data_IF_000236500364
#
_entry.id   IF_000236500364
#
_cell.length_a   1.000
_cell.length_b   1.000
_cell.length_c   1.000
_cell.angle_alpha   90.00
_cell.angle_beta   90.00
_cell.angle_gamma   90.00
#
_symmetry.space_group_name_H-M   'P 1'
#
loop_
_entity.id
_entity.type
_entity.pdbx_description
1 polymer ?
#
# COMPACT_ATOMS: atom_id res chain seq x y z
N UNK A 1 -16.30 -2.87 15.19
CA UNK A 1 -16.70 -2.58 13.98
C UNK A 1 -15.81 -3.41 13.36
N UNK A 2 -15.33 -3.96 12.00
CA UNK A 2 -15.12 -4.60 11.09
C UNK A 2 -13.83 -3.36 10.38
N UNK A 3 -12.61 -3.56 10.01
CA UNK A 3 -12.45 -2.83 9.09
C UNK A 3 -12.74 -2.58 7.61
N UNK A 4 -13.30 -2.69 7.06
CA UNK A 4 -14.09 -2.20 6.16
C UNK A 4 -15.27 -1.28 6.08
N UNK A 5 -16.14 -1.51 7.49
CA UNK A 5 -16.97 -0.29 8.05
C UNK A 5 -16.06 0.86 8.61
N UNK A 6 -15.40 1.06 8.69
CA UNK A 6 -13.94 1.79 9.17
C UNK A 6 -13.77 2.52 7.91
N UNK A 7 -13.15 2.05 6.67
CA UNK A 7 -12.82 2.55 5.48
C UNK A 7 -13.50 2.85 4.61
N UNK A 8 -14.88 2.71 4.90
CA UNK A 8 -16.09 3.20 3.93
C UNK A 8 -16.34 4.47 4.73
N UNK A 9 -16.59 4.50 6.14
CA UNK A 9 -16.92 5.89 6.14
C UNK A 9 -15.52 6.75 6.16
N UNK A 10 -14.14 6.36 5.88
CA UNK A 10 -13.06 7.63 6.07
C UNK A 10 -13.22 7.42 4.71
N UNK A 11 -13.37 6.96 2.99
CA UNK A 11 -13.46 7.36 2.16
C UNK A 11 -14.59 7.47 1.68
N UNK A 12 -15.86 7.32 2.31
CA UNK A 12 -17.13 7.74 1.68
C UNK A 12 -17.49 7.03 0.35
N UNK A 13 -16.45 5.59 0.22
CA UNK A 13 -16.98 4.87 -1.18
C UNK A 13 -17.63 3.48 -0.53
N UNK A 14 -18.57 2.91 -1.45
CA UNK A 14 -19.41 1.78 -1.06
C UNK A 14 -18.41 0.87 -0.98
N UNK A 15 -19.04 -0.29 -0.09
CA UNK A 15 -17.75 -1.24 0.41
C UNK A 15 -17.40 -2.07 -0.80
N UNK A 16 -18.84 -2.26 -1.64
CA UNK A 16 -18.44 -3.19 -2.82
C UNK A 16 -17.19 -2.58 -3.66
N UNK A 17 -17.11 -1.45 -3.85
CA UNK A 17 -16.36 -1.01 -4.53
C UNK A 17 -14.35 -0.87 -4.05
N UNK A 18 -14.38 -0.76 -2.42
CA UNK A 18 -13.72 -0.82 -2.22
C UNK A 18 -12.87 -2.21 -2.07
N UNK A 19 -13.93 -3.19 -2.44
CA UNK A 19 -13.71 -4.70 -2.44
C UNK A 19 -12.96 -4.91 -4.02
N UNK A 20 -13.86 -4.25 -4.71
CA UNK A 20 -12.92 -4.30 -6.09
C UNK A 20 -11.67 -3.27 -6.05
N UNK A 21 -11.79 -2.45 -5.62
CA UNK A 21 -10.23 -1.95 -5.63
C UNK A 21 -9.18 -2.42 -5.37
N UNK A 22 -9.51 -3.23 -4.45
CA UNK A 22 -8.39 -4.46 -3.38
C UNK A 22 -7.97 -5.40 -4.44
N UNK A 23 -8.96 -6.03 -4.92
CA UNK A 23 -8.84 -6.87 -5.97
C UNK A 23 -7.77 -6.39 -7.33
N UNK A 24 -7.91 -4.91 -7.28
CA UNK A 24 -7.13 -4.10 -8.58
C UNK A 24 -5.47 -4.20 -8.25
N UNK A 25 -5.35 -3.76 -6.75
CA UNK A 25 -4.55 -3.77 -6.25
C UNK A 25 -3.22 -5.29 -6.39
N UNK A 26 -4.54 -6.24 -5.35
CA UNK A 26 -3.86 -7.67 -5.49
C UNK A 26 -3.34 -8.18 -7.13
N UNK A 27 -4.31 -7.79 -7.90
CA UNK A 27 -3.85 -8.53 -9.59
C UNK A 27 -2.56 -7.74 -9.74
N UNK A 28 -2.24 -6.09 -9.72
CA UNK A 28 -1.30 -5.65 -9.79
C UNK A 28 0.17 -6.48 -9.19
N UNK A 29 0.27 -6.36 -7.64
CA UNK A 29 0.99 -7.04 -7.46
C UNK A 29 1.27 -8.73 -7.52
N UNK A 30 0.85 -9.71 -7.88
CA UNK A 30 0.96 -10.99 -8.22
C UNK A 30 1.65 -10.76 -9.63
N UNK A 31 1.39 -9.75 -10.47
CA UNK A 31 1.54 -9.67 -11.70
C UNK A 31 3.33 -9.11 -11.43
N UNK A 32 3.76 -8.34 -10.59
CA UNK A 32 4.19 -7.43 -10.55
C UNK A 32 5.77 -8.76 -9.71
N UNK A 33 5.42 -9.03 -8.94
CA UNK A 33 5.69 -10.41 -8.41
C UNK A 33 6.31 -11.73 -8.67
N UNK A 34 5.61 -12.00 -9.98
CA UNK A 34 5.61 -13.47 -10.67
C UNK A 34 6.98 -13.99 -10.91
N UNK A 35 8.22 -13.05 -11.16
CA UNK A 35 9.11 -13.54 -11.70
C UNK A 35 10.28 -13.42 -10.45
N UNK A 36 9.47 -12.97 -9.56
CA UNK A 36 10.62 -12.78 -8.27
C UNK A 36 10.88 -14.47 -7.55
N UNK A 37 12.25 -14.56 -7.41
CA UNK A 37 12.41 -16.09 -6.58
C UNK A 37 12.83 -15.97 -5.13
N UNK A 38 12.80 -14.65 -4.92
CA UNK A 38 13.56 -14.63 -3.44
C UNK A 38 13.14 -12.87 -3.47
N UNK A 39 12.94 -12.88 -2.11
CA UNK A 39 13.00 -10.96 -1.26
C UNK A 39 14.15 -11.22 0.25
N UNK A 40 14.00 -10.21 0.46
CA UNK A 40 14.32 -9.39 1.93
C UNK A 40 13.74 -8.59 2.62
N UNK A 41 13.08 -9.04 3.56
CA UNK A 41 12.28 -8.26 4.72
C UNK A 41 13.28 -7.53 5.28
N UNK A 42 12.90 -5.90 5.91
CA UNK A 42 13.55 -5.09 6.25
C UNK A 42 12.58 -4.67 7.31
N UNK A 43 13.11 -4.89 8.51
CA UNK A 43 11.91 -4.37 9.86
C UNK A 43 12.86 -3.25 10.09
N UNK A 44 11.77 -1.97 10.68
CA UNK A 44 12.16 -1.18 11.42
C UNK A 44 12.50 -1.26 13.10
N UNK A 45 13.51 -0.89 13.53
CA UNK A 45 14.13 -1.39 14.87
C UNK A 45 12.89 -1.34 15.76
N UNK A 46 12.51 -0.12 15.94
CA UNK A 46 11.27 0.50 16.69
C UNK A 46 10.13 0.31 16.61
N UNK A 47 9.61 -1.10 15.41
CA UNK A 47 8.52 -1.53 14.97
C UNK A 47 7.97 -2.34 14.85
N UNK A 48 8.71 -4.00 14.96
CA UNK A 48 8.78 -4.96 14.62
C UNK A 48 7.27 -5.72 14.36
N UNK A 49 6.46 -5.27 15.49
CA UNK A 49 4.94 -6.14 14.83
C UNK A 49 4.15 -5.02 15.47
N UNK A 50 2.80 -5.39 14.90
CA UNK A 50 1.62 -4.70 15.40
C UNK A 50 0.62 -5.02 16.36
N UNK A 51 -0.17 -4.38 16.50
CA UNK A 51 -0.87 -4.24 18.13
C UNK A 51 -1.80 -6.32 17.83
N UNK A 52 -1.77 -6.67 16.70
CA UNK A 52 -2.50 -7.94 16.50
C UNK A 52 -1.09 -9.70 16.14
N UNK A 53 0.17 -8.82 16.55
CA UNK A 53 1.33 -9.30 16.38
C UNK A 53 1.83 -9.95 15.02
N UNK A 54 1.40 -9.07 13.92
CA UNK A 54 1.69 -9.18 12.73
C UNK A 54 2.98 -8.79 12.59
N UNK A 55 3.89 -9.14 11.98
CA UNK A 55 5.46 -8.58 11.16
C UNK A 55 5.26 -7.47 10.39
N UNK A 56 5.68 -6.28 10.65
CA UNK A 56 6.13 -5.42 10.18
C UNK A 56 7.22 -4.96 9.32
N UNK A 57 7.07 -5.08 7.83
CA UNK A 57 8.73 -4.84 7.42
C UNK A 57 8.52 -4.53 5.91
N UNK A 58 9.03 -3.74 5.17
CA UNK A 58 9.39 -3.57 3.99
C UNK A 58 9.93 -5.21 3.24
N UNK A 59 9.23 -4.78 1.83
CA UNK A 59 9.63 -6.34 1.28
C UNK A 59 10.51 -5.74 0.15
N UNK A 60 12.15 -5.96 0.44
CA UNK A 60 13.19 -5.83 -0.70
C UNK A 60 13.07 -6.56 -1.70
N UNK A 61 12.92 -6.40 -3.39
CA UNK A 61 13.35 -7.39 -4.24
C UNK A 61 14.62 -7.47 -4.64
N UNK A 62 15.28 -8.45 -5.29
CA UNK A 62 16.02 -8.59 -5.67
C UNK A 62 17.05 -6.89 -6.96
N UNK A 63 15.59 -6.35 -7.10
CA UNK A 63 16.21 -5.63 -7.65
C UNK A 63 16.72 -3.87 -7.27
N UNK A 64 16.27 -4.06 -5.81
CA UNK A 64 17.19 -3.09 -4.87
C UNK A 64 15.73 -2.38 -4.71
N UNK A 65 14.27 -2.46 -5.14
CA UNK A 65 13.22 -1.69 -5.01
C UNK A 65 12.44 -2.47 -3.91
N UNK A 66 11.92 -1.45 -3.23
CA UNK A 66 11.04 -2.05 -2.06
C UNK A 66 9.31 -2.16 -3.07
N UNK A 67 8.81 -3.33 -2.26
CA UNK A 67 7.32 -3.82 -2.56
C UNK A 67 6.06 -2.70 -2.56
N UNK A 68 6.75 -2.01 -0.81
CA UNK A 68 5.69 -0.73 -0.80
C UNK A 68 5.99 0.32 -1.57
N UNK A 69 7.01 1.04 -1.83
CA UNK A 69 7.51 2.09 -2.94
C UNK A 69 6.57 2.08 -4.33
N UNK A 70 7.22 0.38 -4.73
CA UNK A 70 6.24 0.27 -5.97
C UNK A 70 4.53 0.02 -6.16
N UNK A 71 4.11 -0.27 -5.05
CA UNK A 71 3.03 -0.36 -5.15
C UNK A 71 2.60 1.58 -4.63
N UNK A 72 2.70 2.55 -3.90
CA UNK A 72 2.13 4.02 -3.59
C UNK A 72 2.24 4.82 -4.64
N UNK A 73 3.99 4.34 -5.74
CA UNK A 73 3.87 5.04 -7.15
C UNK A 73 3.53 4.73 -8.02
N UNK A 74 3.00 4.06 -8.12
CA UNK A 74 1.74 3.00 -9.11
C UNK A 74 0.24 3.28 -8.56
N UNK A 75 0.43 3.52 -7.75
CA UNK A 75 -0.83 4.22 -7.30
C UNK A 75 -2.22 2.73 -7.20
N UNK A 76 -1.40 2.28 -6.44
CA UNK A 76 -2.01 0.67 -5.57
C UNK A 76 -2.27 0.60 -4.16
N UNK A 77 -1.74 1.37 -3.48
CA UNK A 77 -1.39 1.41 -1.93
C UNK A 77 -1.37 3.29 -1.51
N UNK A 78 -1.87 3.44 -0.44
CA UNK A 78 -1.42 4.43 0.43
C UNK A 78 -0.89 4.82 1.08
N UNK A 79 -0.01 5.81 1.75
CA UNK A 79 0.73 5.49 3.45
C UNK A 79 -0.21 5.55 4.47
N UNK A 80 -0.01 4.84 5.06
CA UNK A 80 -0.88 4.79 6.06
C UNK A 80 -0.42 5.62 7.25
N UNK A 81 -0.77 7.10 8.18
CA UNK A 81 -0.49 7.73 8.66
C UNK A 81 -0.48 7.12 10.05
N UNK A 82 -1.26 6.41 10.74
CA UNK A 82 -1.63 6.25 12.15
C UNK A 82 -0.69 4.73 12.88
N UNK A 83 0.51 4.90 11.86
CA UNK A 83 1.48 3.86 12.87
C UNK A 83 3.19 4.51 12.50
N UNK A 84 3.52 4.61 13.16
CA UNK A 84 5.21 4.68 12.87
C UNK A 84 5.54 3.94 11.50
N UNK A 85 6.35 4.59 11.11
CA UNK A 85 7.02 4.84 9.58
C UNK A 85 7.94 5.63 9.23
N UNK A 86 9.47 5.42 9.55
CA UNK A 86 10.61 6.06 9.21
C UNK A 86 10.50 6.99 7.52
N UNK A 87 9.92 5.95 6.51
CA UNK A 87 9.80 6.18 4.99
C UNK A 87 8.67 6.86 5.02
N UNK A 88 7.57 7.20 5.87
CA UNK A 88 6.44 8.44 5.63
C UNK A 88 6.06 9.15 4.94
N UNK A 89 7.55 10.27 4.98
CA UNK A 89 7.38 11.51 4.21
C UNK A 89 7.63 10.97 2.69
N UNK A 90 9.04 10.48 2.17
CA UNK A 90 8.98 9.81 1.45
C UNK A 90 7.83 9.14 0.62
N UNK A 91 6.96 8.50 1.10
CA UNK A 91 5.76 7.53 0.59
C UNK A 91 4.36 8.68 0.42
N UNK A 92 4.46 9.63 1.24
CA UNK A 92 3.12 10.56 1.12
C UNK A 92 3.69 11.85 -0.43
N UNK A 93 5.04 11.42 -0.51
CA UNK A 93 4.99 12.14 -1.99
C UNK A 93 5.12 11.37 -3.04
N UNK A 94 5.63 10.10 -3.03
CA UNK A 94 5.18 9.29 -4.06
C UNK A 94 3.66 9.07 -4.55
N UNK A 95 3.08 9.11 -3.22
CA UNK A 95 1.56 9.03 -3.03
C UNK A 95 1.07 10.36 -3.88
N UNK A 96 1.39 11.15 -3.70
CA UNK A 96 0.48 12.99 -4.17
C UNK A 96 0.99 12.51 -5.67
N UNK A 97 2.32 12.48 -5.51
CA UNK A 97 2.63 11.94 -7.57
C UNK A 97 1.96 11.54 -8.29
N UNK A 98 1.51 10.40 -7.63
CA UNK A 98 0.19 8.85 -8.58
C UNK A 98 -0.98 9.61 -8.16
N UNK A 99 -1.52 10.43 -7.66
CA UNK A 99 -2.57 11.03 -7.57
C UNK A 99 -2.90 12.25 -8.32
N UNK A 100 -2.17 12.70 -8.77
CA UNK A 100 -1.83 13.86 -9.78
C UNK A 100 -1.64 13.44 -11.25
N UNK A 101 -0.85 12.01 -11.11
CA UNK A 101 -0.91 11.47 -12.52
C UNK A 101 -2.12 10.47 -12.65
N UNK A 102 -3.05 10.48 -11.70
CA UNK A 102 -3.92 9.82 -12.14
C UNK A 102 -3.64 8.15 -12.12
N UNK A 103 -2.50 7.57 -11.25
CA UNK A 103 -2.59 6.08 -11.75
C UNK A 103 -2.76 5.30 -10.70
N UNK A 104 -2.92 4.05 -11.47
CA UNK A 104 -3.66 3.03 -10.96
C UNK A 104 -4.90 3.41 -10.47
N UNK A 105 -5.67 3.01 -8.93
CA UNK A 105 -6.71 3.27 -8.41
C UNK A 105 -7.05 4.43 -8.45
N UNK A 106 -6.22 5.51 -8.65
CA UNK A 106 -6.22 7.03 -8.98
C UNK A 106 -7.32 7.62 -9.98
N UNK A 107 -7.22 6.79 -10.78
CA UNK A 107 -7.93 6.71 -12.46
C UNK A 107 -9.18 6.37 -12.63
N UNK A 108 -9.96 5.90 -11.41
CA UNK A 108 -10.97 5.06 -11.09
C UNK A 108 -11.81 5.99 -9.95
N UNK A 109 -11.01 6.30 -9.09
CA UNK A 109 -11.69 7.40 -8.12
C UNK A 109 -10.17 8.27 -7.47
N UNK A 110 -10.84 9.45 -6.90
CA UNK A 110 -10.23 10.42 -6.21
C UNK A 110 -10.10 10.84 -4.78
N UNK A 111 -10.97 9.59 -4.00
CA UNK A 111 -10.96 9.89 -2.76
C UNK A 111 -10.54 8.70 -2.38
N UNK A 112 -9.66 8.38 -3.05
CA UNK A 112 -8.85 7.01 -2.18
C UNK A 112 -7.73 7.71 -1.87
#
# INVERSE_FOLDING_TARGET
STKSNKDERELHLPVQFLIELGYKSMKFLIRKTRKVKSITLIQEAKNLTDRYGRTLAYVLLPNGKTLNEILIRQGYAKPYSQVYCQELPKYQKLNLKAKIKRKGLYSLTQSF
#
